data_IF_043884308152
#
_entry.id   IF_043884308152
#
_cell.length_a   1.000
_cell.length_b   1.000
_cell.length_c   1.000
_cell.angle_alpha   90.00
_cell.angle_beta   90.00
_cell.angle_gamma   90.00
#
_symmetry.space_group_name_H-M   'P 1'
#
loop_
_entity.id
_entity.type
_entity.pdbx_description
1 polymer ?
#
# COMPACT_ATOMS: atom_id res chain seq x y z
N UNK A 1 -6.10 -50.20 13.97
CA UNK A 1 -5.58 -49.43 14.90
C UNK A 1 -4.76 -48.89 13.80
N UNK A 2 -4.72 -47.72 12.68
CA UNK A 2 -3.70 -47.40 11.72
C UNK A 2 -3.51 -45.52 11.84
N UNK A 3 -3.17 -45.27 12.54
CA UNK A 3 -2.69 -43.86 12.71
C UNK A 3 -2.39 -43.17 11.23
N UNK A 4 -3.49 -42.16 10.78
CA UNK A 4 -2.93 -40.98 10.42
C UNK A 4 -2.08 -40.36 10.89
N UNK A 5 -0.72 -39.84 10.02
CA UNK A 5 -0.43 -38.66 10.72
C UNK A 5 -0.47 -37.50 9.93
N UNK A 6 -0.95 -36.19 10.28
CA UNK A 6 -0.90 -35.20 9.64
C UNK A 6 0.43 -34.10 9.52
N UNK A 7 0.30 -34.07 8.38
CA UNK A 7 1.22 -33.16 8.01
C UNK A 7 0.68 -32.02 7.95
N UNK A 8 0.78 -30.69 9.22
CA UNK A 8 0.40 -29.51 8.84
C UNK A 8 1.89 -28.88 8.14
N UNK A 9 1.60 -28.17 7.23
CA UNK A 9 2.48 -27.25 6.39
C UNK A 9 2.11 -25.83 7.55
N UNK A 10 3.05 -25.69 8.51
CA UNK A 10 3.48 -23.87 9.04
C UNK A 10 3.71 -23.08 7.98
N UNK A 11 3.18 -22.70 7.39
CA UNK A 11 3.96 -21.89 5.69
C UNK A 11 4.17 -20.37 6.99
N UNK A 12 5.39 -20.46 7.60
CA UNK A 12 5.75 -19.43 8.56
C UNK A 12 6.49 -18.66 6.77
N UNK A 13 5.71 -17.56 6.53
CA UNK A 13 5.98 -16.55 5.69
C UNK A 13 6.17 -15.99 6.60
N UNK A 14 7.96 -15.23 6.78
CA UNK A 14 8.14 -14.20 7.28
C UNK A 14 8.13 -13.17 6.09
N UNK A 15 7.16 -12.42 5.62
CA UNK A 15 7.08 -11.67 4.33
C UNK A 15 8.28 -10.91 5.19
N UNK A 16 9.28 -10.41 4.32
CA UNK A 16 10.43 -9.39 4.85
C UNK A 16 9.67 -7.67 5.19
N UNK A 17 9.37 -7.26 6.54
CA UNK A 17 8.60 -6.52 7.07
C UNK A 17 9.81 -5.04 5.63
N UNK A 18 8.93 -4.69 4.74
CA UNK A 18 9.14 -3.61 4.42
C UNK A 18 9.12 -2.38 5.20
N UNK A 19 10.31 -1.33 4.62
CA UNK A 19 10.52 0.01 5.65
C UNK A 19 9.39 1.01 4.98
N UNK A 20 8.59 1.12 5.32
CA UNK A 20 7.57 2.66 4.99
C UNK A 20 8.38 4.17 5.37
N UNK A 21 7.99 5.35 4.60
CA UNK A 21 8.75 6.04 4.83
C UNK A 21 7.66 7.00 6.23
N UNK A 22 8.72 7.46 6.74
CA UNK A 22 8.00 8.06 7.79
C UNK A 22 7.28 9.68 7.76
N UNK A 23 7.48 10.04 6.77
CA UNK A 23 6.61 11.39 6.33
C UNK A 23 5.52 10.83 5.60
N UNK A 24 5.19 9.80 5.24
CA UNK A 24 3.57 9.30 4.54
C UNK A 24 2.45 9.47 5.44
N UNK A 25 1.93 9.82 4.49
CA UNK A 25 0.14 9.56 4.92
C UNK A 25 -0.86 8.82 4.61
N UNK A 26 -1.56 8.28 5.49
CA UNK A 26 -2.45 7.07 5.78
C UNK A 26 -3.95 7.95 4.93
N UNK A 27 -4.73 6.90 3.74
CA UNK A 27 -5.42 7.13 3.03
C UNK A 27 -5.94 6.14 2.25
N UNK A 28 -7.53 5.94 2.12
CA UNK A 28 -8.30 5.49 1.36
C UNK A 28 -7.83 5.64 -0.18
N UNK A 29 -7.42 5.03 -0.98
CA UNK A 29 -7.18 4.80 -2.51
C UNK A 29 -8.76 4.55 -3.37
N UNK A 30 -9.15 5.56 -3.76
CA UNK A 30 -10.42 4.76 -5.19
C UNK A 30 -9.12 4.94 -6.49
N UNK A 31 -8.80 3.76 -6.89
CA UNK A 31 -8.14 3.60 -8.20
C UNK A 31 -9.06 3.07 -9.44
N UNK A 32 -8.19 3.55 -9.75
CA UNK A 32 -9.19 3.41 -11.75
C UNK A 32 -10.22 4.44 -11.72
N UNK A 33 -10.36 5.67 -10.80
CA UNK A 33 -11.66 5.88 -10.84
C UNK A 33 -11.05 6.99 -12.22
N UNK A 34 -10.07 7.60 -12.09
CA UNK A 34 -9.43 8.56 -12.90
C UNK A 34 -8.20 8.51 -14.15
N UNK A 35 -7.93 8.68 -15.20
CA UNK A 35 -7.19 9.31 -15.85
C UNK A 35 -5.22 9.40 -15.47
N UNK A 36 -4.67 8.69 -15.62
CA UNK A 36 -3.45 8.95 -15.37
C UNK A 36 -2.89 10.37 -16.14
N UNK A 37 -2.01 11.28 -15.19
CA UNK A 37 -1.42 11.00 -13.57
C UNK A 37 -2.46 11.18 -12.51
N UNK A 38 -3.63 11.29 -12.60
CA UNK A 38 -4.22 11.51 -11.58
C UNK A 38 -4.57 10.12 -10.47
N UNK A 39 -4.96 10.38 -9.20
CA UNK A 39 -5.67 9.82 -8.19
C UNK A 39 -6.48 9.91 -7.25
N UNK A 40 -7.86 9.17 -7.12
CA UNK A 40 -8.06 9.89 -5.68
C UNK A 40 -7.73 9.08 -4.47
N UNK A 41 -7.21 9.64 -3.77
CA UNK A 41 -7.06 9.65 -2.31
C UNK A 41 -7.75 10.45 -0.88
N UNK A 42 -8.48 9.46 -0.15
CA UNK A 42 -9.50 10.10 0.93
C UNK A 42 -10.52 11.00 0.05
N UNK A 43 -11.26 10.87 -1.25
CA UNK A 43 -11.98 11.45 -1.71
C UNK A 43 -10.96 12.92 -2.19
N UNK A 44 -9.76 13.15 -2.34
CA UNK A 44 -9.47 14.33 -3.11
C UNK A 44 -8.67 13.24 -4.39
N UNK A 45 -8.80 14.33 -5.66
CA UNK A 45 -8.15 13.88 -6.99
C UNK A 45 -6.73 14.75 -6.47
N UNK A 46 -5.50 13.84 -6.57
CA UNK A 46 -3.83 14.17 -6.43
C UNK A 46 -3.75 13.98 -7.71
N UNK A 47 -2.42 14.35 -8.00
CA UNK A 47 -1.81 13.46 -9.25
C UNK A 47 -0.60 13.28 -8.70
N UNK A 48 0.19 12.03 -9.75
CA UNK A 48 0.93 11.16 -9.37
C UNK A 48 2.61 12.33 -10.36
N UNK A 49 3.46 12.66 -9.10
CA UNK A 49 4.86 13.29 -9.54
C UNK A 49 5.20 13.32 -10.43
N UNK A 50 5.70 13.57 -11.65
CA UNK A 50 6.86 12.38 -12.79
C UNK A 50 7.87 11.83 -11.70
N UNK A 51 7.81 11.04 -12.05
CA UNK A 51 8.75 9.73 -11.74
C UNK A 51 8.27 8.97 -10.57
N UNK A 52 6.66 9.72 -10.33
CA UNK A 52 6.28 9.03 -8.83
C UNK A 52 6.55 7.67 -9.47
N UNK A 53 6.40 6.80 -8.01
CA UNK A 53 6.78 5.08 -8.10
C UNK A 53 5.14 4.80 -6.88
N UNK A 54 4.87 3.71 -7.61
CA UNK A 54 3.56 3.07 -7.20
C UNK A 54 4.26 1.39 -6.49
N UNK A 55 4.21 1.23 -5.34
CA UNK A 55 4.40 0.10 -4.56
C UNK A 55 2.95 -0.82 -4.13
N UNK A 56 3.06 -1.67 -4.82
CA UNK A 56 1.96 -3.48 -3.91
C UNK A 56 2.78 -3.65 -3.22
N UNK A 57 1.91 -4.57 -2.42
CA UNK A 57 1.66 -5.15 -1.15
C UNK A 57 2.75 -5.89 -1.00
N UNK A 58 3.79 -6.50 -2.17
CA UNK A 58 4.65 -6.89 -2.02
C UNK A 58 5.90 -6.28 -2.68
N UNK A 59 5.67 -4.91 -2.09
CA UNK A 59 6.72 -4.35 -2.51
C UNK A 59 7.42 -4.24 -3.58
N UNK A 60 6.46 -4.77 -4.67
CA UNK A 60 6.81 -4.14 -6.08
C UNK A 60 6.86 -3.05 -7.06
N UNK A 61 7.25 -2.43 -7.82
CA UNK A 61 6.77 -1.02 -8.55
C UNK A 61 5.58 -2.28 -9.63
N UNK A 62 4.68 -0.79 -9.47
CA UNK A 62 3.43 -0.83 -10.27
C UNK A 62 3.26 0.27 -10.96
N UNK A 63 2.32 -0.15 -12.26
CA UNK A 63 2.06 1.00 -13.00
C UNK A 63 0.73 1.65 -12.31
N UNK A 64 0.22 3.30 -12.89
CA UNK A 64 -0.92 3.00 -12.36
C UNK A 64 -2.49 2.50 -13.05
N UNK A 65 -1.75 1.94 -14.29
CA UNK A 65 -3.39 1.41 -14.30
C UNK A 65 -3.27 -0.10 -13.91
N UNK A 66 -2.62 -0.64 -13.03
CA UNK A 66 -2.27 -1.73 -12.25
C UNK A 66 -2.58 -1.34 -11.17
N UNK A 67 -3.49 -0.64 -10.64
CA UNK A 67 -4.08 0.29 -9.25
C UNK A 67 -5.57 -1.04 -8.56
N UNK A 68 -5.22 -1.00 -7.72
CA UNK A 68 -6.83 -1.92 -7.47
C UNK A 68 -8.16 -1.13 -7.24
N UNK A 69 -8.96 -1.20 -7.39
CA UNK A 69 -10.26 -0.50 -7.06
C UNK A 69 -10.62 0.24 -5.96
N UNK A 70 -10.17 0.00 -5.57
CA UNK A 70 -9.73 0.21 -3.90
C UNK A 70 -8.71 -0.22 -2.52
N UNK A 71 -7.94 0.64 -1.80
CA UNK A 71 -7.06 0.32 -1.15
C UNK A 71 -6.55 1.38 0.67
N UNK A 72 -6.39 0.41 1.63
CA UNK A 72 -5.70 1.48 1.88
C UNK A 72 -4.37 2.03 1.72
N UNK A 73 -4.01 2.97 1.63
CA UNK A 73 -2.64 2.99 1.03
C UNK A 73 -1.78 4.42 2.41
N UNK A 74 -0.59 4.33 1.71
CA UNK A 74 0.06 5.18 2.45
C UNK A 74 1.30 6.01 1.29
N UNK A 75 1.25 7.73 1.22
CA UNK A 75 1.36 8.29 0.27
C UNK A 75 2.29 9.65 0.90
N UNK A 76 3.48 9.99 0.34
CA UNK A 76 4.42 10.57 0.06
C UNK A 76 4.24 12.18 -0.92
N UNK A 77 4.10 13.24 0.04
CA UNK A 77 3.74 14.57 -1.33
C UNK A 77 5.33 15.07 -1.66
N UNK A 78 5.50 15.13 -2.47
CA UNK A 78 6.68 16.21 -2.75
C UNK A 78 6.59 17.89 -2.31
N UNK A 79 7.08 18.77 -2.72
CA UNK A 79 7.54 20.32 -2.52
C UNK A 79 6.63 20.75 -3.44
N UNK A 80 5.84 20.11 -4.88
CA UNK A 80 4.77 20.39 -5.50
C UNK A 80 3.39 20.48 -5.21
N UNK A 81 3.64 19.87 -4.13
CA UNK A 81 1.71 19.07 -3.88
C UNK A 81 1.63 17.56 -4.66
N UNK A 82 2.58 16.79 -5.62
CA UNK A 82 1.80 15.64 -5.63
C UNK A 82 2.48 14.45 -5.37
N UNK A 83 2.27 13.70 -5.49
CA UNK A 83 2.59 12.53 -5.13
C UNK A 83 3.21 11.59 -5.70
N UNK A 84 4.75 12.01 -4.86
CA UNK A 84 5.98 11.15 -5.54
C UNK A 84 6.25 10.08 -5.27
N UNK A 85 5.53 9.19 -4.02
CA UNK A 85 5.19 7.57 -3.48
C UNK A 85 4.30 7.46 -3.06
N UNK A 86 3.65 6.17 -3.58
CA UNK A 86 2.50 5.57 -3.35
C UNK A 86 2.77 4.33 -2.74
N UNK A 87 1.95 3.71 -1.66
CA UNK A 87 2.18 2.45 -1.15
C UNK A 87 0.76 1.69 -1.06
N UNK A 88 0.29 0.56 -1.79
CA UNK A 88 -0.83 0.06 -1.47
C UNK A 88 -0.11 -1.09 0.01
N UNK A 89 -0.85 -0.57 1.36
CA UNK A 89 -0.71 -1.46 2.40
C UNK A 89 -1.12 -2.27 2.69
N UNK A 90 -0.52 -3.37 2.90
CA UNK A 90 -1.15 -4.74 3.72
C UNK A 90 -1.86 -4.24 4.97
N UNK A 91 -2.87 -5.23 5.40
CA UNK A 91 -3.58 -4.86 6.86
C UNK A 91 -2.54 -4.92 7.95
N UNK A 92 -1.74 -5.43 8.14
CA UNK A 92 -1.03 -5.65 9.04
C UNK A 92 -0.44 -4.33 8.84
N UNK A 93 -0.11 -3.55 8.23
CA UNK A 93 0.95 -2.22 8.36
C UNK A 93 -0.13 -1.51 8.43
N UNK A 94 -1.22 -1.28 8.11
CA UNK A 94 -2.14 -0.37 8.05
C UNK A 94 -2.32 -0.70 9.77
N UNK A 95 -2.19 -1.58 10.41
CA UNK A 95 -2.99 -1.80 12.01
C UNK A 95 -1.28 -1.56 13.05
N UNK A 96 -0.43 -1.46 12.44
CA UNK A 96 0.69 -0.83 12.50
C UNK A 96 0.85 0.55 12.92
N UNK A 97 0.17 1.16 11.57
CA UNK A 97 0.07 2.58 11.95
C UNK A 97 -0.95 3.50 12.55
N UNK A 98 -1.91 2.90 12.35
CA UNK A 98 -2.74 3.23 13.30
C UNK A 98 -2.56 2.78 14.92
N UNK A 99 -1.65 2.19 15.26
CA UNK A 99 -1.24 1.71 16.69
C UNK A 99 -0.40 2.91 17.06
N UNK A 100 0.38 3.22 15.92
CA UNK A 100 1.32 4.32 16.09
C UNK A 100 0.52 5.94 16.24
N UNK A 101 -0.16 5.61 15.28
CA UNK A 101 -0.83 7.33 15.28
C UNK A 101 -1.78 7.19 16.77
N UNK A 102 -2.36 6.77 17.05
CA UNK A 102 -3.01 6.60 18.36
C UNK A 102 -2.62 6.64 20.02
N UNK A 103 -1.43 7.04 19.62
CA UNK A 103 -0.09 7.41 21.02
C UNK A 103 0.02 8.82 20.92
#
# INVERSE_FOLDING_TARGET
MTFFAALGASASHAQLVRTLPANGKVGELAGQQHPFPLVQISNKVVRLAPGGLIYDQENRTIVHGSLPESASVLFVVDANGDVSRLYLLRPEELARLERAAGR
#
